data_IF_636003495538
#
_entry.id   IF_636003495538
#
_cell.length_a   1.000
_cell.length_b   1.000
_cell.length_c   1.000
_cell.angle_alpha   90.00
_cell.angle_beta   90.00
_cell.angle_gamma   90.00
#
_symmetry.space_group_name_H-M   'P 1'
#
loop_
_entity.id
_entity.type
_entity.pdbx_description
1 polymer ?
#
# COMPACT_ATOMS: atom_id res chain seq x y z
N UNK A 1 15.03 20.75 0.36
CA UNK A 1 14.58 19.83 1.93
C UNK A 1 13.39 20.72 2.42
N UNK A 2 12.40 20.80 2.68
CA UNK A 2 11.77 21.55 3.89
C UNK A 2 11.90 20.57 5.41
N UNK A 3 12.07 21.40 6.32
CA UNK A 3 12.08 21.07 7.78
C UNK A 3 10.98 19.66 8.25
N UNK A 4 12.01 19.04 8.49
CA UNK A 4 11.00 17.61 8.76
C UNK A 4 9.61 17.85 9.77
N UNK A 5 8.68 17.79 9.57
CA UNK A 5 7.70 18.01 10.49
C UNK A 5 8.14 17.05 12.14
N UNK A 6 7.39 17.50 12.82
CA UNK A 6 7.57 16.93 14.24
C UNK A 6 6.94 15.52 13.68
N UNK A 7 7.75 14.70 14.03
CA UNK A 7 6.82 13.11 13.98
C UNK A 7 5.61 13.04 15.36
N UNK A 8 4.58 12.72 14.17
CA UNK A 8 3.48 12.89 15.36
C UNK A 8 3.58 11.63 15.93
N UNK A 9 2.87 11.45 17.20
CA UNK A 9 2.47 10.43 18.15
C UNK A 9 2.20 9.09 17.45
N UNK A 10 3.52 8.42 16.86
CA UNK A 10 3.46 7.18 16.33
C UNK A 10 3.49 5.82 17.10
N UNK A 11 2.38 5.09 17.06
CA UNK A 11 2.09 4.40 18.32
C UNK A 11 2.58 3.02 17.84
N UNK A 12 3.17 2.27 18.06
CA UNK A 12 3.45 0.85 17.17
C UNK A 12 3.01 -0.33 18.24
N UNK A 13 2.10 -0.31 19.25
CA UNK A 13 1.35 -0.95 19.60
C UNK A 13 -0.08 -1.17 18.77
N UNK A 14 -0.71 0.30 18.29
CA UNK A 14 -1.81 0.44 17.33
C UNK A 14 -1.28 -0.11 16.21
N UNK A 15 -0.43 -0.50 15.38
CA UNK A 15 0.34 -0.95 14.31
C UNK A 15 0.01 -2.54 14.65
N UNK A 16 0.28 -2.96 15.44
CA UNK A 16 0.50 -4.59 16.30
C UNK A 16 -1.03 -4.89 16.25
N UNK A 17 -2.18 -4.68 17.44
CA UNK A 17 -3.38 -4.34 17.00
C UNK A 17 -4.09 -4.26 16.00
N UNK A 18 -3.51 -3.24 14.96
CA UNK A 18 -4.68 -3.62 13.57
C UNK A 18 -4.17 -4.67 12.63
N UNK A 19 -2.92 -4.64 12.97
CA UNK A 19 -2.26 -6.52 12.23
C UNK A 19 -3.17 -7.60 12.50
N UNK A 20 -3.74 -7.71 14.06
CA UNK A 20 -4.09 -8.77 14.56
C UNK A 20 -5.35 -8.99 15.17
N UNK A 21 -6.33 -7.83 14.20
CA UNK A 21 -7.62 -7.71 14.12
C UNK A 21 -8.31 -8.45 13.05
N UNK A 22 -7.93 -9.89 12.90
CA UNK A 22 -8.67 -11.13 11.93
C UNK A 22 -10.19 -11.30 12.20
N UNK A 23 -11.00 -10.43 12.74
CA UNK A 23 -12.37 -10.73 12.56
C UNK A 23 -12.98 -9.63 11.62
N UNK A 24 -12.39 -9.02 11.38
CA UNK A 24 -13.08 -7.84 10.41
C UNK A 24 -12.97 -8.35 8.68
N UNK A 25 -12.90 -7.97 7.54
CA UNK A 25 -13.14 -7.90 6.37
C UNK A 25 -11.77 -7.27 5.76
N UNK A 26 -11.34 -8.12 4.87
CA UNK A 26 -9.86 -8.03 4.55
C UNK A 26 -9.59 -6.52 4.21
N UNK A 27 -10.55 -5.67 3.21
CA UNK A 27 -10.49 -4.26 3.20
C UNK A 27 -10.83 -3.29 4.20
N UNK A 28 -11.16 -3.94 5.36
CA UNK A 28 -11.00 -3.05 6.40
C UNK A 28 -9.71 -3.07 7.18
N UNK A 29 -9.16 -4.22 7.79
CA UNK A 29 -8.31 -5.01 8.08
C UNK A 29 -7.05 -3.69 7.51
N UNK A 30 -6.66 -3.64 5.89
CA UNK A 30 -6.16 -3.00 5.53
C UNK A 30 -6.08 -1.75 5.51
N UNK A 31 -7.41 -1.36 5.70
CA UNK A 31 -7.68 0.22 5.79
C UNK A 31 -6.80 0.71 7.40
N UNK A 32 -7.07 -0.44 8.64
CA UNK A 32 -6.80 -0.17 9.96
C UNK A 32 -5.32 -0.22 10.09
N UNK A 33 -4.69 -0.73 8.88
CA UNK A 33 -3.05 -0.91 9.07
C UNK A 33 -2.56 0.96 8.52
N UNK A 34 -3.12 0.93 7.21
CA UNK A 34 -2.89 1.99 6.91
C UNK A 34 -2.81 3.63 7.42
N UNK A 35 -3.93 3.22 8.68
CA UNK A 35 -3.94 4.53 9.63
C UNK A 35 -3.52 4.47 10.68
N UNK A 36 -3.30 3.23 11.28
CA UNK A 36 -2.19 3.39 12.45
C UNK A 36 -0.68 3.81 11.50
N UNK A 37 -0.59 3.95 10.38
CA UNK A 37 1.10 4.17 9.86
C UNK A 37 0.82 5.74 8.93
N UNK A 38 -0.63 6.18 8.78
CA UNK A 38 -0.35 7.37 8.74
C UNK A 38 0.13 8.69 9.63
N UNK A 39 0.42 8.27 11.06
CA UNK A 39 1.28 9.32 11.32
C UNK A 39 3.15 9.56 11.27
N UNK A 40 3.35 8.63 10.35
CA UNK A 40 4.84 8.18 9.83
C UNK A 40 4.90 9.05 8.23
N UNK A 41 3.66 9.07 7.54
CA UNK A 41 3.83 9.25 6.56
C UNK A 41 4.15 11.02 6.54
N UNK A 42 5.28 10.74 5.70
CA UNK A 42 5.98 12.39 5.41
C UNK A 42 4.57 12.83 4.52
N UNK A 43 4.32 14.40 4.83
CA UNK A 43 3.51 15.18 4.30
C UNK A 43 3.11 15.55 2.36
N UNK A 44 2.31 14.84 2.23
CA UNK A 44 1.79 14.85 0.64
C UNK A 44 2.53 13.50 0.18
N UNK A 45 2.48 12.16 0.73
CA UNK A 45 3.08 10.91 0.70
C UNK A 45 1.84 10.39 1.13
N UNK A 46 1.80 8.97 0.21
CA UNK A 46 0.26 7.93 0.69
C UNK A 46 0.95 6.58 0.73
N UNK A 47 0.00 5.55 1.32
CA UNK A 47 0.02 4.38 1.16
C UNK A 47 -0.88 3.69 0.42
N UNK A 48 -0.51 2.77 -0.40
CA UNK A 48 -1.06 2.34 -1.39
C UNK A 48 -0.98 0.20 -1.06
N UNK A 49 -2.18 -0.03 -0.76
CA UNK A 49 -2.24 -1.69 -0.19
C UNK A 49 -2.57 -2.21 -1.41
N UNK A 50 -2.10 -3.47 -1.71
CA UNK A 50 -2.61 -4.26 -2.87
C UNK A 50 -2.55 -5.87 -2.88
N UNK A 51 -3.37 -5.97 -3.30
CA UNK A 51 -3.58 -7.40 -3.21
C UNK A 51 -3.51 -8.58 -4.32
N UNK A 52 -2.69 -9.55 -4.34
CA UNK A 52 -2.86 -10.38 -5.23
C UNK A 52 -2.81 -11.80 -4.86
N UNK A 53 -3.87 -12.44 -5.49
CA UNK A 53 -4.19 -13.92 -5.65
C UNK A 53 -3.88 -14.80 -6.90
N UNK A 54 -3.92 -15.94 -6.53
CA UNK A 54 -3.35 -17.03 -7.88
C UNK A 54 -4.90 -17.67 -7.75
N UNK A 55 -5.93 -18.06 -8.96
CA UNK A 55 -6.58 -19.20 -8.69
C UNK A 55 -6.01 -20.53 -8.91
N UNK A 56 -6.78 -21.64 -9.02
CA UNK A 56 -6.33 -23.11 -8.75
C UNK A 56 -5.63 -23.47 -10.47
N UNK A 57 -5.87 -22.39 -11.51
CA UNK A 57 -5.00 -22.44 -12.75
C UNK A 57 -3.81 -21.69 -12.84
N UNK A 58 -3.45 -21.18 -11.56
CA UNK A 58 -2.07 -20.02 -11.94
C UNK A 58 -2.70 -18.93 -12.11
N UNK A 59 -3.55 -18.50 -12.40
CA UNK A 59 -3.72 -17.27 -13.30
C UNK A 59 -3.76 -16.04 -11.72
N UNK A 60 -3.09 -15.19 -12.52
CA UNK A 60 -2.42 -13.65 -11.45
C UNK A 60 -4.19 -13.34 -10.91
N UNK A 61 -4.96 -12.61 -10.04
CA UNK A 61 -5.71 -11.78 -9.79
C UNK A 61 -5.32 -10.50 -9.22
N UNK A 62 -5.53 -9.54 -9.77
CA UNK A 62 -5.31 -8.21 -8.64
C UNK A 62 -6.86 -7.62 -7.98
N UNK A 63 -6.79 -7.67 -6.33
CA UNK A 63 -8.01 -7.34 -5.71
C UNK A 63 -7.96 -5.55 -5.79
N UNK A 64 -9.02 -5.25 -5.21
CA UNK A 64 -9.21 -3.58 -5.53
C UNK A 64 -8.12 -3.44 -4.39
N UNK A 65 -7.19 -2.19 -5.01
CA UNK A 65 -6.43 -1.46 -3.60
C UNK A 65 -6.57 -0.27 -3.13
N UNK A 66 -6.05 -0.59 -1.82
CA UNK A 66 -6.52 0.06 -0.69
C UNK A 66 -5.31 1.64 -0.91
N UNK A 67 -6.06 2.76 -0.94
CA UNK A 67 -4.82 3.79 -0.64
C UNK A 67 -5.37 4.71 0.23
N UNK A 68 -4.74 4.96 1.51
CA UNK A 68 -4.65 6.49 1.96
C UNK A 68 -3.99 7.37 1.89
N UNK A 69 -3.98 8.74 1.76
CA UNK A 69 -3.16 10.35 1.80
C UNK A 69 -2.72 10.42 -0.03
N UNK A 70 -3.34 9.63 -0.66
CA UNK A 70 -3.37 10.14 -2.03
C UNK A 70 -4.56 10.94 -2.91
N UNK A 71 -4.68 11.86 -3.28
CA UNK A 71 -5.66 12.06 -4.48
C UNK A 71 -6.29 10.98 -4.71
N UNK A 72 -8.03 10.84 -4.95
CA UNK A 72 -8.70 10.28 -5.54
C UNK A 72 -8.43 10.02 -7.10
N UNK A 73 -7.60 11.02 -7.67
CA UNK A 73 -6.79 10.92 -9.10
C UNK A 73 -6.14 10.28 -8.95
N UNK A 74 -4.85 9.78 -8.01
CA UNK A 74 -3.75 8.92 -8.07
C UNK A 74 -3.98 7.75 -7.81
N UNK A 75 -5.45 7.46 -6.80
CA UNK A 75 -5.73 5.77 -6.13
C UNK A 75 -6.35 5.46 -7.97
N UNK A 76 -7.12 6.39 -8.34
CA UNK A 76 -7.61 5.98 -9.56
C UNK A 76 -6.69 5.64 -10.71
N UNK A 77 -5.93 6.29 -10.80
CA UNK A 77 -4.68 5.96 -11.92
C UNK A 77 -4.43 5.15 -11.39
N UNK A 78 -3.55 4.75 -10.86
CA UNK A 78 -2.92 3.62 -9.90
C UNK A 78 -3.74 2.32 -10.56
N UNK A 79 -4.51 2.36 -9.13
CA UNK A 79 -5.35 0.98 -9.86
C UNK A 79 -5.83 0.62 -11.37
N UNK A 80 -5.79 1.93 -12.58
CA UNK A 80 -6.05 1.47 -13.86
C UNK A 80 -4.56 1.24 -14.23
N UNK A 81 -3.77 1.56 -13.74
CA UNK A 81 -2.28 0.95 -14.51
C UNK A 81 -2.03 -0.29 -13.67
N UNK A 82 -2.16 -0.90 -13.16
CA UNK A 82 -2.10 -2.13 -12.45
C UNK A 82 -3.47 -3.38 -13.00
N UNK A 83 -4.35 -2.56 -13.23
CA UNK A 83 -5.48 -3.44 -14.44
C UNK A 83 -4.90 -3.67 -15.33
N UNK A 84 -4.19 -3.39 -16.17
CA UNK A 84 -3.43 -3.28 -17.39
C UNK A 84 -1.82 -3.96 -17.38
N UNK A 85 -1.10 -3.77 -16.11
CA UNK A 85 -0.14 -4.32 -15.99
C UNK A 85 -0.22 -6.24 -16.48
N UNK A 86 1.20 -6.65 -17.24
CA UNK A 86 1.03 -7.86 -17.64
C UNK A 86 1.40 -8.55 -16.33
N UNK A 87 0.68 -9.87 -16.18
CA UNK A 87 1.20 -10.47 -15.07
C UNK A 87 2.64 -10.72 -14.62
N UNK A 88 3.65 -10.57 -15.23
CA UNK A 88 4.93 -11.02 -15.23
C UNK A 88 5.24 -10.00 -15.02
N UNK A 89 4.65 -8.99 -15.55
CA UNK A 89 5.28 -7.61 -14.65
C UNK A 89 4.94 -7.25 -13.57
N UNK A 90 4.10 -7.12 -13.39
CA UNK A 90 3.19 -7.34 -11.88
C UNK A 90 4.07 -8.31 -10.65
N UNK A 91 4.07 -9.33 -11.53
CA UNK A 91 5.29 -10.19 -10.52
C UNK A 91 6.92 -9.91 -10.33
N UNK A 92 7.24 -9.13 -11.18
CA UNK A 92 8.66 -8.58 -11.49
C UNK A 92 8.78 -7.29 -10.29
N UNK A 93 7.50 -6.44 -10.65
CA UNK A 93 7.60 -5.36 -9.87
C UNK A 93 6.66 -5.57 -8.41
N UNK A 94 5.88 -6.51 -7.97
CA UNK A 94 5.77 -6.21 -6.67
C UNK A 94 6.20 -7.71 -5.77
N UNK A 95 7.25 -8.60 -6.52
CA UNK A 95 7.78 -9.49 -5.68
C UNK A 95 9.49 -9.73 -6.13
N UNK A 96 9.69 -8.64 -6.28
CA UNK A 96 11.24 -8.81 -6.45
C UNK A 96 11.39 -7.89 -5.14
N UNK A 97 13.01 -8.41 -4.39
CA UNK A 97 12.81 -7.88 -3.30
C UNK A 97 13.42 -6.16 -3.44
N UNK A 98 12.98 -5.53 -4.72
CA UNK A 98 13.10 -4.07 -4.28
C UNK A 98 11.62 -3.46 -4.00
N UNK A 99 10.22 -4.52 -4.26
CA UNK A 99 9.24 -3.49 -3.82
C UNK A 99 8.94 -3.61 -2.82
N UNK A 100 9.97 -4.22 -1.33
CA UNK A 100 10.09 -4.26 -0.34
C UNK A 100 10.94 -3.14 0.18
N UNK A 101 11.46 -2.57 -0.40
CA UNK A 101 12.29 -1.12 -0.54
C UNK A 101 12.05 0.22 -0.86
N UNK A 102 11.16 0.07 -1.68
CA UNK A 102 11.06 1.45 -2.52
C UNK A 102 10.22 2.50 -3.25
N UNK A 103 10.21 2.81 -2.50
CA UNK A 103 9.28 4.32 -2.86
C UNK A 103 10.13 5.90 -2.36
N UNK A 104 11.19 5.88 -2.55
CA UNK A 104 12.50 7.06 -2.75
C UNK A 104 13.21 7.78 -2.95
N UNK A 105 13.58 6.77 -3.92
CA UNK A 105 14.52 7.15 -5.09
C UNK A 105 14.03 6.94 -6.90
N UNK A 106 12.65 7.51 -6.64
CA UNK A 106 11.57 7.48 -8.17
C UNK A 106 11.47 8.75 -8.53
N UNK A 107 11.71 9.74 -8.16
CA UNK A 107 11.70 10.84 -8.82
C UNK A 107 12.98 11.82 -8.53
N UNK A 108 13.62 11.56 -9.37
CA UNK A 108 14.58 12.64 -9.50
C UNK A 108 15.00 12.97 -11.67
#
# INVERSE_FOLDING_TARGET
MSPRAPRRDFDPIRLVEAAYELHVDRATWLRGLIDALAPVLDDDCGIGAFEWSFDEQGALHAGEPVMVGCSAEVAAALGRAIAVMPPEEARAFFLSSRALLSLSDGVG
#
